data_IF_123778084762
#
_entry.id   IF_123778084762
#
_cell.length_a   1.000
_cell.length_b   1.000
_cell.length_c   1.000
_cell.angle_alpha   90.00
_cell.angle_beta   90.00
_cell.angle_gamma   90.00
#
_symmetry.space_group_name_H-M   'P 1'
#
loop_
_entity.id
_entity.type
_entity.pdbx_description
1 polymer ?
#
# COMPACT_ATOMS: atom_id res chain seq x y z
N UNK A 1 9.23 -31.79 -6.45
CA UNK A 1 10.02 -31.06 -5.67
C UNK A 1 9.64 -29.57 -5.29
N UNK A 2 8.71 -29.66 -4.28
CA UNK A 2 8.17 -28.17 -3.90
C UNK A 2 8.52 -26.44 -3.78
N UNK A 3 8.27 -26.33 -4.85
CA UNK A 3 8.54 -24.57 -4.94
C UNK A 3 8.17 -24.09 -3.93
N UNK A 4 7.08 -24.60 -2.97
CA UNK A 4 7.29 -23.75 -1.93
C UNK A 4 8.31 -23.96 -0.75
N UNK A 5 9.00 -24.70 -1.07
CA UNK A 5 10.82 -24.26 -0.21
C UNK A 5 11.49 -23.55 -0.50
N UNK A 6 11.10 -22.81 -1.42
CA UNK A 6 12.14 -21.63 -1.85
C UNK A 6 11.71 -20.23 -1.94
N UNK A 7 10.70 -19.54 -1.95
CA UNK A 7 10.15 -18.57 -1.57
C UNK A 7 9.99 -18.43 -0.31
N UNK A 8 10.40 -17.47 0.47
CA UNK A 8 10.02 -17.00 1.71
C UNK A 8 8.88 -15.84 1.62
N UNK A 9 8.25 -15.94 2.55
CA UNK A 9 6.60 -14.94 2.87
C UNK A 9 7.42 -13.50 2.03
N UNK A 10 8.18 -12.78 2.61
CA UNK A 10 9.24 -12.01 1.88
C UNK A 10 9.14 -11.74 0.60
N UNK A 11 9.82 -12.42 -0.05
CA UNK A 11 10.32 -12.96 -1.30
C UNK A 11 8.39 -12.78 -2.35
N UNK A 12 7.43 -13.52 -1.43
CA UNK A 12 5.67 -13.95 -2.02
C UNK A 12 5.54 -12.23 -1.99
N UNK A 13 5.76 -11.83 -0.86
CA UNK A 13 5.08 -9.81 -1.01
C UNK A 13 5.69 -9.01 -1.85
N UNK A 14 7.06 -9.05 -2.01
CA UNK A 14 7.49 -8.22 -2.83
C UNK A 14 7.56 -8.54 -4.36
N UNK A 15 6.75 -9.73 -4.83
CA UNK A 15 6.34 -10.18 -5.87
C UNK A 15 4.96 -9.41 -6.19
N UNK A 16 4.22 -9.58 -5.33
CA UNK A 16 2.97 -8.72 -5.25
C UNK A 16 3.08 -7.90 -5.59
N UNK A 17 3.98 -6.60 -4.67
CA UNK A 17 4.31 -5.58 -4.59
C UNK A 17 4.75 -5.06 -6.09
N UNK A 18 5.73 -6.19 -6.87
CA UNK A 18 6.40 -5.81 -8.26
C UNK A 18 4.49 -5.56 -9.31
N UNK A 19 4.05 -6.26 -9.23
CA UNK A 19 2.74 -6.63 -10.38
C UNK A 19 1.73 -5.95 -9.66
N UNK A 20 1.47 -5.49 -8.82
CA UNK A 20 0.41 -4.43 -8.50
C UNK A 20 0.92 -2.84 -8.31
N UNK A 21 1.90 -2.65 -8.51
CA UNK A 21 3.00 -1.29 -9.30
C UNK A 21 2.78 -1.07 -10.65
N UNK A 22 3.16 -2.68 -11.23
CA UNK A 22 3.30 -2.71 -12.73
C UNK A 22 1.74 -2.41 -13.32
N UNK A 23 0.78 -3.18 -12.71
CA UNK A 23 -0.33 -2.80 -13.12
C UNK A 23 -1.16 -1.15 -13.07
N UNK A 24 -0.79 -0.51 -11.68
CA UNK A 24 -1.21 0.76 -11.48
C UNK A 24 -0.93 1.92 -12.31
N UNK A 25 0.51 1.79 -12.41
CA UNK A 25 1.13 2.52 -12.94
C UNK A 25 0.57 2.02 -14.95
N UNK A 26 0.57 1.17 -15.30
CA UNK A 26 0.49 0.96 -16.83
C UNK A 26 -1.11 1.34 -17.32
N UNK A 27 -1.78 1.97 -16.97
CA UNK A 27 -3.05 2.42 -17.06
C UNK A 27 -4.32 1.61 -18.02
N UNK A 28 -4.67 0.97 -17.50
CA UNK A 28 -5.88 0.12 -18.52
C UNK A 28 -6.54 1.16 -19.14
N UNK A 29 -6.97 1.97 -20.22
CA UNK A 29 -7.68 2.96 -20.48
C UNK A 29 -9.05 2.99 -20.00
N UNK A 30 -9.45 1.12 -20.55
CA UNK A 30 -10.65 0.65 -21.01
C UNK A 30 -11.37 0.44 -18.76
N UNK A 31 -10.56 -0.03 -18.28
CA UNK A 31 -10.51 -0.68 -17.29
C UNK A 31 -9.71 -0.03 -16.08
N UNK A 32 -10.28 1.49 -15.92
CA UNK A 32 -9.74 2.35 -14.37
C UNK A 32 -10.12 1.47 -13.23
N UNK A 33 -10.83 0.68 -13.07
CA UNK A 33 -11.31 0.14 -11.75
C UNK A 33 -10.23 -1.07 -11.32
N UNK A 34 -9.82 -2.03 -12.63
CA UNK A 34 -8.39 -2.44 -12.56
C UNK A 34 -7.37 -1.85 -11.81
N UNK A 35 -6.79 -0.67 -12.63
CA UNK A 35 -5.75 0.08 -12.32
C UNK A 35 -5.97 0.50 -10.89
N UNK A 36 -7.20 1.17 -9.95
CA UNK A 36 -7.40 1.33 -8.98
C UNK A 36 -7.56 0.20 -7.87
N UNK A 37 -7.87 -0.84 -8.27
CA UNK A 37 -7.90 -2.21 -7.17
C UNK A 37 -6.39 -2.55 -7.32
N UNK A 38 -5.33 -2.78 -8.04
CA UNK A 38 -3.71 -3.01 -8.16
C UNK A 38 -3.41 -1.72 -7.08
N UNK A 39 -3.72 -0.66 -7.39
CA UNK A 39 -3.34 0.53 -6.39
C UNK A 39 -3.56 0.34 -5.13
N UNK A 40 -4.67 0.22 -4.73
CA UNK A 40 -5.15 -0.45 -3.54
C UNK A 40 -4.46 -1.55 -2.70
N UNK A 41 -4.34 -2.52 -3.69
CA UNK A 41 -3.68 -3.84 -3.14
C UNK A 41 -2.11 -3.55 -2.94
N UNK A 42 -1.26 -2.78 -4.07
CA UNK A 42 0.18 -2.23 -3.87
C UNK A 42 0.45 -1.66 -2.31
N UNK A 43 -1.05 -0.86 -1.63
CA UNK A 43 -0.75 -0.23 -0.34
C UNK A 43 -1.37 -0.86 0.77
N UNK A 44 -2.11 -2.05 0.41
CA UNK A 44 -2.13 -3.40 1.31
C UNK A 44 -1.03 -4.05 1.45
N UNK A 45 -0.46 -3.98 0.62
CA UNK A 45 0.55 -5.12 0.21
C UNK A 45 2.35 -4.43 0.94
N UNK A 46 2.20 -3.42 0.67
CA UNK A 46 3.15 -2.02 1.56
C UNK A 46 2.82 -2.34 2.96
N UNK A 47 1.77 -1.93 3.44
CA UNK A 47 1.49 -1.94 4.78
C UNK A 47 1.80 -3.35 5.29
N UNK A 48 1.34 -4.33 4.81
CA UNK A 48 1.19 -5.83 5.34
C UNK A 48 3.10 -5.70 5.58
N UNK A 49 3.59 -5.60 4.81
CA UNK A 49 5.37 -5.78 4.65
C UNK A 49 6.02 -4.89 6.14
N UNK A 50 4.97 -3.56 6.04
CA UNK A 50 5.59 -2.85 7.32
C UNK A 50 5.27 -3.34 8.66
N UNK A 51 3.68 -3.97 9.06
CA UNK A 51 3.56 -4.46 10.21
C UNK A 51 4.02 -6.01 10.33
N UNK A 52 4.36 -6.57 9.60
CA UNK A 52 4.67 -7.92 9.75
C UNK A 52 6.11 -8.16 9.65
N UNK A 53 6.46 -7.55 8.57
CA UNK A 53 8.06 -8.03 8.08
C UNK A 53 8.98 -6.78 7.92
N UNK A 54 8.61 -5.99 9.11
CA UNK A 54 9.69 -4.32 9.05
C UNK A 54 10.99 -4.74 9.52
N UNK A 55 11.54 -4.35 8.25
CA UNK A 55 13.04 -4.13 8.45
C UNK A 55 13.61 -2.70 7.64
N UNK A 56 14.51 -2.54 7.89
CA UNK A 56 14.99 -1.19 7.45
C UNK A 56 15.58 -1.02 6.33
N UNK A 57 15.14 -2.44 5.32
CA UNK A 57 15.52 -1.86 3.93
C UNK A 57 14.28 -1.43 3.69
N UNK A 58 12.86 -1.43 4.00
CA UNK A 58 11.48 -0.94 3.63
C UNK A 58 11.91 0.86 3.46
N UNK A 59 12.58 1.16 4.12
CA UNK A 59 12.59 2.55 3.79
C UNK A 59 13.02 2.74 2.29
N UNK A 60 14.48 2.19 1.67
CA UNK A 60 14.66 1.68 0.28
C UNK A 60 13.38 2.06 -0.79
N UNK A 61 12.68 0.76 -0.10
CA UNK A 61 11.26 0.07 -0.79
C UNK A 61 10.85 1.15 -1.37
N UNK A 62 10.22 1.65 -0.04
CA UNK A 62 9.13 3.11 -0.26
C UNK A 62 10.08 4.31 -0.88
N UNK A 63 11.45 4.62 -0.60
CA UNK A 63 11.89 5.66 -1.47
C UNK A 63 11.53 5.30 -3.64
N UNK A 64 12.11 4.03 -3.31
CA UNK A 64 11.95 3.52 -4.94
C UNK A 64 10.72 3.94 -5.10
N UNK A 65 9.43 3.05 -4.81
CA UNK A 65 8.33 3.08 -5.29
C UNK A 65 7.58 4.43 -5.46
N UNK A 66 7.89 5.16 -3.99
CA UNK A 66 7.29 6.73 -3.74
C UNK A 66 6.95 7.57 -5.16
N UNK A 67 9.00 7.49 -5.24
CA UNK A 67 9.55 8.20 -6.58
C UNK A 67 9.09 7.42 -7.97
N UNK A 68 9.15 6.50 -8.16
CA UNK A 68 8.70 5.59 -9.32
C UNK A 68 6.64 6.27 -9.29
N UNK A 69 6.06 6.15 -8.18
CA UNK A 69 4.36 6.82 -8.35
C UNK A 69 4.37 8.12 -9.06
N UNK A 70 5.13 9.21 -8.12
CA UNK A 70 5.12 10.15 -8.17
C UNK A 70 6.04 10.65 -10.11
N UNK A 71 6.41 10.14 -10.62
CA UNK A 71 7.20 10.24 -11.77
C UNK A 71 6.20 9.93 -12.15
N UNK A 72 6.01 8.47 -12.78
CA UNK A 72 4.66 7.46 -13.42
C UNK A 72 3.03 8.15 -13.48
N UNK A 73 2.93 8.36 -12.30
CA UNK A 73 1.05 8.61 -12.23
C UNK A 73 0.73 10.36 -12.60
N UNK A 74 1.83 11.42 -11.80
CA UNK A 74 1.34 12.39 -11.43
C UNK A 74 2.39 13.57 -11.55
N UNK A 75 3.42 12.95 -12.67
CA UNK A 75 4.35 13.76 -14.02
C UNK A 75 5.27 14.61 -12.49
N UNK A 76 5.23 14.51 -11.69
CA UNK A 76 5.83 15.52 -10.17
C UNK A 76 5.73 14.56 -9.05
N UNK A 77 6.96 14.59 -8.37
CA UNK A 77 7.69 14.40 -7.03
C UNK A 77 7.23 15.26 -5.84
N UNK A 78 6.49 14.34 -4.90
CA UNK A 78 6.37 14.82 -3.45
C UNK A 78 5.12 13.67 -2.99
N UNK A 79 4.18 13.74 -3.40
CA UNK A 79 2.91 13.01 -2.77
C UNK A 79 3.14 12.01 -2.10
N UNK A 80 3.15 11.22 -2.98
CA UNK A 80 3.49 9.24 -2.69
C UNK A 80 4.95 8.81 -1.79
N UNK A 81 5.65 9.76 -2.38
CA UNK A 81 7.08 9.88 -1.41
C UNK A 81 7.34 9.62 0.04
N UNK A 82 6.19 10.99 0.14
CA UNK A 82 5.91 11.55 1.74
C UNK A 82 4.86 10.76 2.40
N UNK A 83 4.34 10.27 2.36
CA UNK A 83 3.31 9.26 2.53
C UNK A 83 4.09 8.16 2.87
N UNK A 84 4.58 7.24 2.16
CA UNK A 84 5.42 6.20 2.34
C UNK A 84 6.34 6.43 3.46
N UNK A 85 7.29 7.42 3.14
CA UNK A 85 8.25 7.76 4.13
C UNK A 85 7.38 8.22 5.79
N UNK A 86 6.46 8.93 5.81
CA UNK A 86 5.91 9.09 6.67
C UNK A 86 5.46 8.28 7.59
N UNK A 87 4.75 7.18 6.39
CA UNK A 87 3.95 6.37 7.07
C UNK A 87 5.34 5.40 7.77
N UNK A 88 6.22 4.98 7.52
CA UNK A 88 7.21 3.79 8.16
C UNK A 88 8.01 4.57 9.28
N UNK A 89 7.97 5.95 9.23
CA UNK A 89 8.11 6.54 10.40
C UNK A 89 7.44 6.41 11.63
N UNK A 90 6.42 6.88 11.11
CA UNK A 90 5.39 6.29 12.18
C UNK A 90 5.04 5.13 12.61
N UNK A 91 5.17 4.27 12.00
CA UNK A 91 5.27 3.18 12.71
C UNK A 91 6.22 2.60 13.41
N UNK A 92 7.48 2.92 13.16
CA UNK A 92 8.50 2.84 13.74
C UNK A 92 8.48 3.57 15.55
N UNK A 93 7.57 4.84 15.63
CA UNK A 93 7.08 5.19 16.73
C UNK A 93 6.44 4.50 16.92
N UNK A 94 5.17 4.18 16.89
CA UNK A 94 4.13 2.99 17.43
C UNK A 94 4.58 2.05 17.77
N UNK A 95 5.95 1.40 17.06
CA UNK A 95 5.35 -0.20 16.93
C UNK A 95 5.52 -0.76 18.28
N UNK A 96 6.19 -0.01 19.20
CA UNK A 96 5.94 -0.52 20.69
C UNK A 96 4.22 -1.32 21.32
N UNK A 97 3.43 -0.21 20.73
CA UNK A 97 2.17 -0.53 20.86
C UNK A 97 1.65 -1.24 20.03
N UNK A 98 1.90 -1.42 18.50
CA UNK A 98 0.90 -2.17 17.57
C UNK A 98 1.17 -3.59 18.08
N UNK A 99 2.88 -4.33 18.92
CA UNK A 99 2.69 -5.37 19.34
C UNK A 99 1.89 -5.99 20.32
N UNK A 100 1.03 -4.96 21.11
CA UNK A 100 0.47 -5.14 22.42
C UNK A 100 -0.96 -5.82 21.86
N UNK A 101 -1.32 -5.38 20.50
CA UNK A 101 -2.68 -5.56 19.63
C UNK A 101 -3.08 -6.86 19.55
N UNK A 102 -4.81 -7.13 20.00
CA UNK A 102 -5.19 -8.67 19.27
C UNK A 102 -5.33 -8.52 17.91
N UNK A 103 -5.28 -9.72 17.22
CA UNK A 103 -5.40 -9.84 15.74
C UNK A 103 -6.89 -9.11 15.19
N UNK A 104 -7.90 -9.09 15.93
CA UNK A 104 -9.07 -8.24 15.58
C UNK A 104 -8.87 -6.67 15.37
N UNK A 105 -8.10 -6.24 16.95
CA UNK A 105 -7.55 -4.85 16.47
C UNK A 105 -6.33 -4.41 15.40
N UNK A 106 -5.48 -5.82 15.34
CA UNK A 106 -4.43 -5.26 14.17
C UNK A 106 -4.99 -5.28 12.85
N UNK A 107 -6.09 -6.11 12.09
CA UNK A 107 -7.03 -6.14 11.23
C UNK A 107 -7.51 -4.78 10.80
N UNK A 108 -8.29 -4.29 12.01
CA UNK A 108 -8.68 -3.00 12.11
C UNK A 108 -7.98 -2.04 11.60
N UNK A 109 -6.77 -1.16 12.72
CA UNK A 109 -5.72 -0.84 12.11
C UNK A 109 -5.36 -0.50 10.49
N UNK A 110 -4.74 -1.72 10.57
CA UNK A 110 -4.45 -1.80 9.05
C UNK A 110 -5.46 -1.61 7.75
N UNK A 111 -6.56 -1.94 8.20
CA UNK A 111 -7.49 -1.06 7.54
C UNK A 111 -7.73 0.30 7.77
N UNK A 112 -7.69 0.89 8.67
CA UNK A 112 -7.85 2.90 8.68
C UNK A 112 -6.43 2.82 8.37
N UNK A 113 -5.60 2.87 8.48
CA UNK A 113 -4.09 3.18 7.75
C UNK A 113 -3.99 3.29 6.60
N UNK A 114 -4.94 1.97 5.90
CA UNK A 114 -5.14 2.23 4.37
C UNK A 114 -5.79 3.56 3.98
N UNK A 115 -6.99 3.60 4.60
CA UNK A 115 -7.99 4.72 4.17
C UNK A 115 -7.30 6.26 4.69
N UNK A 116 -6.56 5.99 5.45
CA UNK A 116 -5.98 7.19 6.24
C UNK A 116 -5.06 7.61 5.17
N UNK A 117 -3.84 6.48 4.86
CA UNK A 117 -3.01 7.35 3.84
C UNK A 117 -3.42 7.40 1.99
N UNK A 118 -4.38 6.83 2.23
CA UNK A 118 -5.04 6.91 0.66
C UNK A 118 -5.44 8.64 0.33
N UNK A 119 -6.24 8.79 1.67
CA UNK A 119 -6.59 10.30 2.18
C UNK A 119 -5.25 11.46 2.11
N UNK A 120 -4.41 11.24 2.87
CA UNK A 120 -3.24 11.86 3.15
C UNK A 120 -2.55 12.37 1.80
N UNK A 121 -2.54 11.46 0.48
CA UNK A 121 -2.23 11.17 -0.69
C UNK A 121 -2.60 12.09 -1.44
N UNK A 122 -4.04 12.17 -1.54
CA UNK A 122 -5.10 12.82 -2.05
C UNK A 122 -4.57 14.37 -1.68
N UNK A 123 -4.58 14.75 -0.11
CA UNK A 123 -4.34 15.52 0.44
C UNK A 123 -3.09 16.53 0.01
N UNK A 124 -2.06 16.09 -0.34
CA UNK A 124 -0.54 16.40 0.05
C UNK A 124 -0.54 16.40 -1.97
N UNK A 125 -1.23 15.50 -2.63
CA UNK A 125 -0.98 15.87 -4.43
C UNK A 125 -1.95 17.39 -4.16
N UNK A 126 -2.91 17.33 -3.66
CA UNK A 126 -3.34 19.01 -3.57
C UNK A 126 -3.14 20.00 -3.01
N UNK A 127 -2.24 20.26 -2.21
CA UNK A 127 -1.31 20.73 -1.91
C UNK A 127 0.07 20.99 -2.48
N UNK A 128 0.78 20.10 -3.31
CA UNK A 128 1.88 20.57 -3.67
C UNK A 128 1.54 21.12 -5.19
N UNK A 129 0.93 19.78 -5.81
CA UNK A 129 0.81 19.71 -7.33
C UNK A 129 -0.95 20.46 -7.63
N UNK A 130 -1.35 21.38 -6.88
CA UNK A 130 -2.38 22.01 -6.93
C UNK A 130 -4.09 20.71 -7.76
N UNK A 131 -3.50 19.72 -7.72
CA UNK A 131 -4.23 18.47 -7.69
C UNK A 131 -5.63 18.54 -6.90
N UNK A 132 -6.38 18.79 -7.95
CA UNK A 132 -8.23 18.83 -6.97
C UNK A 132 -8.16 17.38 -6.30
N UNK A 133 -8.98 17.84 -5.28
CA UNK A 133 -8.86 16.56 -4.58
C UNK A 133 -10.79 16.15 -5.29
N UNK A 134 -10.69 14.72 -5.36
CA UNK A 134 -11.51 14.19 -6.41
C UNK A 134 -12.42 13.29 -5.09
N UNK A 135 -13.51 13.84 -4.72
CA UNK A 135 -14.54 13.09 -4.01
C UNK A 135 -15.04 11.94 -4.45
N UNK A 136 -15.31 12.23 -5.74
CA UNK A 136 -15.93 10.87 -6.14
C UNK A 136 -14.49 9.65 -6.33
N UNK A 137 -13.44 9.83 -6.59
CA UNK A 137 -12.35 9.11 -7.02
C UNK A 137 -11.88 8.54 -5.48
N UNK A 138 -11.64 9.34 -4.40
CA UNK A 138 -11.70 8.57 -3.15
C UNK A 138 -12.61 7.64 -2.73
N UNK A 139 -14.12 8.05 -3.49
CA UNK A 139 -14.79 7.03 -2.45
C UNK A 139 -15.01 5.53 -3.72
N UNK A 140 -14.47 6.05 -4.81
CA UNK A 140 -14.23 5.09 -5.47
C UNK A 140 -13.26 3.55 -4.92
N UNK A 141 -12.26 4.11 -4.62
CA UNK A 141 -11.05 4.00 -4.19
C UNK A 141 -11.58 3.25 -2.31
N UNK A 142 -12.31 3.62 -1.99
CA UNK A 142 -12.91 3.36 -0.61
C UNK A 142 -13.90 1.88 -0.89
N UNK A 143 -14.88 1.93 -1.72
CA UNK A 143 -15.73 0.81 -2.08
C UNK A 143 -14.57 -0.74 -2.51
N UNK A 144 -13.66 -0.25 -3.23
CA UNK A 144 -12.74 -1.18 -4.04
C UNK A 144 -11.87 -1.65 -2.17
N UNK A 145 -11.32 -1.14 -1.63
CA UNK A 145 -11.15 -1.24 -0.71
C UNK A 145 -11.74 -2.23 0.63
N UNK A 146 -12.97 -1.93 0.25
CA UNK A 146 -13.78 -2.27 1.17
C UNK A 146 -13.93 -3.85 0.71
N UNK A 147 -14.10 -4.51 -0.87
CA UNK A 147 -14.46 -5.06 -1.47
C UNK A 147 -12.76 -6.45 -1.29
N UNK A 148 -11.94 -5.67 -1.86
CA UNK A 148 -10.50 -6.62 -1.47
C UNK A 148 -10.25 -6.75 -0.32
N UNK A 149 -10.34 -6.13 0.49
CA UNK A 149 -9.19 -5.91 1.84
C UNK A 149 -9.48 -7.34 2.96
N UNK A 150 -10.22 -8.35 2.96
CA UNK A 150 -11.10 -9.40 3.12
C UNK A 150 -9.97 -10.40 2.39
N UNK A 151 -10.00 -10.56 1.06
CA UNK A 151 -9.77 -11.45 0.10
C UNK A 151 -8.19 -11.58 0.77
N UNK A 152 -7.24 -10.09 0.77
CA UNK A 152 -5.85 -10.13 0.23
C UNK A 152 -5.93 -10.37 2.27
N UNK A 153 -6.78 -10.12 3.19
CA UNK A 153 -5.63 -10.33 4.64
C UNK A 153 -5.66 -11.72 4.71
N UNK A 154 -7.21 -12.52 4.07
CA UNK A 154 -6.84 -14.30 3.91
C UNK A 154 -5.69 -14.73 3.17
N UNK A 155 -5.18 -13.92 1.72
CA UNK A 155 -4.16 -14.18 0.89
C UNK A 155 -3.19 -14.24 1.52
N UNK A 156 -2.50 -12.99 2.47
CA UNK A 156 -1.28 -12.59 3.61
C UNK A 156 -1.43 -13.75 4.43
N UNK A 157 -1.92 -13.84 5.19
CA UNK A 157 -1.94 -14.90 6.03
C UNK A 157 -1.62 -16.47 5.66
N UNK A 158 -1.99 -16.57 4.79
CA UNK A 158 -1.70 -17.84 4.51
C UNK A 158 -0.23 -17.71 3.44
N UNK A 159 0.27 -16.47 2.57
CA UNK A 159 1.48 -16.49 2.47
C UNK A 159 2.83 -16.77 3.40
N UNK A 160 2.00 -16.38 4.48
CA UNK A 160 3.22 -16.47 5.99
C UNK A 160 3.53 -17.55 6.58
N UNK A 161 2.32 -18.32 6.18
CA UNK A 161 2.43 -19.87 6.59
C UNK A 161 3.16 -21.10 5.83
#
# INVERSE_FOLDING_TARGET
>A
MEFSKFLNSTIKLNIILIISFSISVNSFILFPNINNAFYVLFHLTFIYLIFYHYHYYLYFVALVYGILFDILLLNNIGAHLITFLSLLMLFVLLRKYLIRLSSYQIIFIYFITLIILLLIEQFLANLIHNYKFNMSSFFNFFLISLIIFIPTVFLFTKLDK
#
